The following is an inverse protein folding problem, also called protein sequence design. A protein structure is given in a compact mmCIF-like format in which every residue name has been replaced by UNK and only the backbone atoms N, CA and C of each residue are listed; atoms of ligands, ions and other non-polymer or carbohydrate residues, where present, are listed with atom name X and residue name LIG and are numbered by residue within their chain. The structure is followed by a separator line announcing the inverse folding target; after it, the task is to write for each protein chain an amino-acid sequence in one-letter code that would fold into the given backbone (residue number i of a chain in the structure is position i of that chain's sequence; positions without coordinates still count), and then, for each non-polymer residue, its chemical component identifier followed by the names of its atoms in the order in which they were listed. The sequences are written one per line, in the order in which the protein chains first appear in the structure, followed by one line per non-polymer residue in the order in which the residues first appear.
data_IF_900736421545
#
_entry.id   IF_900736421545
#
_cell.length_a   1.000
_cell.length_b   1.000
_cell.length_c   1.000
_cell.angle_alpha   90.00
_cell.angle_beta   90.00
_cell.angle_gamma   90.00
#
_symmetry.space_group_name_H-M   'P 1'
#
loop_
_entity.id
_entity.type
_entity.pdbx_description
1 polymer ?
#
# COMPACT_ATOMS: atom_id res chain seq x y z
N UNK A 1 -6.25 15.95 14.76
CA UNK A 1 -6.46 14.41 14.25
C UNK A 1 -5.40 14.40 13.05
N UNK A 2 -4.41 14.17 13.43
CA UNK A 2 -3.54 14.25 11.79
C UNK A 2 -3.78 12.53 11.00
N UNK A 3 -4.09 12.52 10.13
CA UNK A 3 -4.64 11.73 9.23
C UNK A 3 -3.18 11.05 8.76
N UNK A 4 -2.34 10.33 8.95
CA UNK A 4 -1.45 10.03 8.11
C UNK A 4 -1.57 9.40 7.18
N UNK A 5 -1.28 9.79 5.87
CA UNK A 5 -1.88 9.26 4.45
C UNK A 5 -0.98 7.95 4.59
N UNK A 6 -2.00 6.87 3.58
CA UNK A 6 -1.72 5.52 3.64
C UNK A 6 -0.44 5.35 3.24
N UNK A 7 0.11 6.28 1.96
CA UNK A 7 1.49 5.81 1.44
C UNK A 7 2.61 6.52 2.70
N UNK A 8 2.57 6.86 3.75
CA UNK A 8 3.45 6.94 4.43
C UNK A 8 3.68 6.15 5.60
N UNK A 9 2.64 5.38 5.95
CA UNK A 9 2.14 4.05 6.58
C UNK A 9 3.15 2.78 5.70
N UNK A 10 2.76 2.93 4.54
CA UNK A 10 2.90 1.40 4.01
C UNK A 10 4.54 2.26 3.92
N UNK A 11 5.17 3.02 3.38
CA UNK A 11 6.57 3.30 3.50
C UNK A 11 7.13 2.75 5.06
N UNK A 12 6.51 3.27 6.62
CA UNK A 12 7.15 2.87 7.42
C UNK A 12 6.87 1.47 7.55
N UNK A 13 6.09 1.07 6.86
CA UNK A 13 5.81 -0.95 7.25
C UNK A 13 6.77 -1.45 5.83
N UNK A 14 7.06 -0.90 4.87
CA UNK A 14 8.58 -0.92 4.13
C UNK A 14 10.12 -1.23 4.51
N UNK A 15 10.00 -0.26 5.56
CA UNK A 15 11.08 0.10 6.55
C UNK A 15 11.03 -0.93 7.52
N UNK A 16 10.53 -1.51 7.67
CA UNK A 16 9.94 -2.32 8.86
C UNK A 16 9.58 -1.81 10.31
N UNK A 17 9.21 -0.62 10.09
CA UNK A 17 9.16 0.01 11.57
C UNK A 17 7.62 -0.40 12.17
N UNK A 18 6.61 -0.43 11.31
CA UNK A 18 5.02 -0.40 11.10
C UNK A 18 5.09 -2.17 10.66
N UNK A 19 3.94 -2.94 11.78
CA UNK A 19 3.67 -4.00 11.56
C UNK A 19 2.20 -3.92 10.67
N UNK A 20 2.09 -4.87 9.80
CA UNK A 20 0.35 -4.89 9.04
C UNK A 20 -0.81 -4.74 10.37
N UNK A 21 -0.90 -4.87 11.75
CA UNK A 21 -1.91 -4.43 12.52
C UNK A 21 -1.25 -3.37 13.03
N UNK A 22 -0.56 -2.77 12.97
CA UNK A 22 -0.64 -1.22 13.10
C UNK A 22 -1.11 -0.28 11.67
N UNK A 23 -0.75 -0.49 10.56
CA UNK A 23 -1.51 -0.24 9.27
C UNK A 23 -2.83 -0.06 9.82
N UNK A 24 -3.33 -1.33 10.08
CA UNK A 24 -4.76 -1.79 10.21
C UNK A 24 -5.26 -0.61 11.28
N UNK A 25 -4.84 -0.43 12.68
CA UNK A 25 -4.87 0.31 13.34
C UNK A 25 -5.38 1.68 13.08
N UNK A 26 -4.18 2.05 12.26
CA UNK A 26 -3.69 3.70 11.76
C UNK A 26 -5.21 4.43 10.95
N UNK A 27 -4.90 3.38 10.17
CA UNK A 27 -6.57 3.11 9.36
C UNK A 27 -7.93 3.16 9.65
N UNK A 28 -8.00 2.12 10.90
CA UNK A 28 -9.01 1.98 11.40
C UNK A 28 -10.01 1.11 10.32
N UNK A 29 -9.22 0.24 9.45
CA UNK A 29 -9.52 -0.94 9.06
C UNK A 29 -9.61 -2.86 9.03
N UNK A 30 -9.96 -3.37 9.11
CA UNK A 30 -9.36 -5.08 9.00
C UNK A 30 -8.04 -5.44 8.65
N UNK A 31 -7.82 -6.46 9.27
CA UNK A 31 -6.30 -6.75 9.27
C UNK A 31 -6.15 -7.25 7.96
N UNK A 32 -7.35 -7.94 7.17
CA UNK A 32 -7.18 -8.46 6.04
C UNK A 32 -7.41 -7.29 4.92
N UNK A 33 -8.15 -6.26 5.51
CA UNK A 33 -8.10 -5.38 4.61
C UNK A 33 -6.98 -4.58 4.45
N UNK A 34 -5.69 -4.29 5.43
CA UNK A 34 -4.85 -3.38 5.25
C UNK A 34 -3.80 -4.45 4.57
N UNK A 35 -3.61 -5.85 4.47
CA UNK A 35 -3.29 -6.98 3.97
C UNK A 35 -3.36 -6.85 2.29
N UNK A 36 -4.23 -6.52 1.93
CA UNK A 36 -4.80 -6.27 1.02
C UNK A 36 -4.09 -4.89 0.21
N UNK A 37 -4.42 -4.03 0.87
CA UNK A 37 -3.65 -2.39 0.24
C UNK A 37 -2.25 -2.78 0.44
N UNK A 38 -1.46 -3.38 1.04
CA UNK A 38 -0.54 -3.64 1.31
C UNK A 38 0.19 -4.53 0.17
N UNK A 39 -0.12 -5.60 -0.06
CA UNK A 39 -0.04 -6.46 -1.07
C UNK A 39 -0.26 -5.52 -2.91
N UNK A 40 -1.60 -4.95 -2.59
CA UNK A 40 -1.57 -4.06 -3.82
C UNK A 40 -0.39 -2.82 -3.90
N UNK A 41 -0.27 -2.09 -2.88
CA UNK A 41 0.92 -0.97 -3.44
C UNK A 41 2.32 -1.59 -3.33
N UNK A 42 2.43 -3.34 -2.88
CA UNK A 42 3.98 -3.61 -3.77
C UNK A 42 3.65 -4.61 -5.19
N UNK A 43 2.24 -5.01 -5.65
CA UNK A 43 2.24 -5.38 -6.81
C UNK A 43 2.21 -4.11 -7.92
N UNK A 44 1.66 -2.92 -7.14
CA UNK A 44 1.14 -1.39 -7.97
C UNK A 44 2.84 -0.77 -8.61
N UNK A 45 4.18 -1.21 -7.39
CA UNK A 45 4.88 -1.04 -8.40
C UNK A 45 5.59 -1.64 -9.30
N UNK A 46 4.46 -2.17 -10.54
CA UNK A 46 4.60 -2.09 -11.60
C UNK A 46 3.28 -2.12 -12.20
N UNK A 47 3.10 -1.13 -12.01
CA UNK A 47 2.29 -0.24 -12.70
C UNK A 47 3.20 0.32 -13.87
N UNK A 48 3.51 -0.10 -15.23
CA UNK A 48 3.72 0.01 -16.17
C UNK A 48 2.41 0.47 -16.55
N UNK A 49 2.65 1.93 -17.02
CA UNK A 49 0.88 2.56 -17.64
C UNK A 49 1.15 1.59 -18.87
N UNK A 50 -0.56 1.71 -18.98
CA UNK A 50 -0.72 1.11 -20.25
C UNK A 50 -0.51 2.22 -21.48
N UNK A 51 0.86 2.39 -21.62
CA UNK A 51 1.34 3.12 -22.70
C UNK A 51 0.83 2.15 -23.54
N UNK A 52 -0.07 2.20 -24.79
CA UNK A 52 -0.15 2.06 -26.49
C UNK A 52 1.19 1.47 -27.17
N UNK A 53 1.11 0.08 -26.81
CA UNK A 53 2.05 -0.19 -28.17
C UNK A 53 1.36 -0.95 -28.76
N UNK A 54 1.42 -0.05 -30.18
CA UNK A 54 0.85 -0.68 -31.24
C UNK A 54 1.55 -2.01 -32.11
N UNK A 55 1.03 -3.00 -31.94
CA UNK A 55 1.64 -4.75 -32.50
C UNK A 55 2.22 -4.31 -33.89
N UNK A 56 3.28 -4.77 -33.93
CA UNK A 56 4.00 -4.94 -35.83
C UNK A 56 3.71 -6.76 -36.38
#
# INVERSE_FOLDING_TARGET
MRKYPVSVLLERYRRGELSVGDVARALKISLLHAKRIINQAQDGSNCSTPTDQPKP
#
